data_IF_705170137047
#
_entry.id   IF_705170137047
#
_cell.length_a   1.000
_cell.length_b   1.000
_cell.length_c   1.000
_cell.angle_alpha   90.00
_cell.angle_beta   90.00
_cell.angle_gamma   90.00
#
_symmetry.space_group_name_H-M   'P 1'
#
loop_
_entity.id
_entity.type
_entity.pdbx_description
1 polymer ?
#
# COMPACT_ATOMS: atom_id res chain seq x y z
N UNK A 1 13.48 3.92 -4.91
CA UNK A 1 12.89 5.06 -5.08
C UNK A 1 13.69 5.46 -6.31
N UNK A 2 13.31 5.70 -7.65
CA UNK A 2 13.88 6.03 -8.94
C UNK A 2 13.78 7.63 -8.57
N UNK A 3 14.97 8.26 -9.76
CA UNK A 3 14.84 9.85 -9.69
C UNK A 3 13.72 10.17 -9.95
N UNK A 4 12.94 9.08 -11.13
CA UNK A 4 11.33 9.59 -11.89
C UNK A 4 10.26 9.53 -10.37
N UNK A 5 10.60 8.78 -9.73
CA UNK A 5 9.17 8.49 -8.72
C UNK A 5 9.62 9.68 -7.96
N UNK A 6 11.03 10.67 -7.02
CA UNK A 6 10.84 11.30 -6.32
C UNK A 6 10.61 12.74 -7.53
N UNK A 7 10.42 12.75 -8.58
CA UNK A 7 9.98 14.17 -9.48
C UNK A 7 8.81 14.24 -9.32
N UNK A 8 8.44 12.73 -9.99
CA UNK A 8 6.48 12.73 -9.46
C UNK A 8 6.28 13.01 -8.54
N UNK A 9 6.45 12.52 -7.55
CA UNK A 9 6.07 12.89 -6.09
C UNK A 9 6.46 14.19 -5.79
N UNK A 10 6.93 15.08 -5.83
CA UNK A 10 7.31 16.30 -5.53
C UNK A 10 6.09 17.19 -6.22
N UNK A 11 6.20 16.97 -7.57
CA UNK A 11 4.97 17.55 -8.65
C UNK A 11 3.49 17.37 -7.95
N UNK A 12 3.43 16.14 -7.78
CA UNK A 12 2.37 15.66 -7.28
C UNK A 12 1.92 16.05 -5.54
N UNK A 13 2.76 15.64 -4.49
CA UNK A 13 2.42 17.13 -3.15
C UNK A 13 2.05 17.92 -3.23
N UNK A 14 2.88 18.82 -4.54
CA UNK A 14 2.39 20.01 -5.06
C UNK A 14 0.74 20.54 -5.17
N UNK A 15 0.52 19.83 -6.34
CA UNK A 15 -0.80 19.64 -6.68
C UNK A 15 -2.02 19.39 -5.56
N UNK A 16 -1.36 18.18 -4.56
CA UNK A 16 -2.28 17.44 -3.75
C UNK A 16 -2.60 19.17 -2.64
N UNK A 17 -1.31 19.82 -2.38
CA UNK A 17 -1.70 20.82 -1.80
C UNK A 17 -2.58 21.89 -2.55
N UNK A 18 -2.25 22.43 -3.19
CA UNK A 18 -3.49 23.30 -3.86
C UNK A 18 -4.52 22.54 -4.35
N UNK A 19 -4.97 21.53 -4.67
CA UNK A 19 -6.32 20.66 -4.64
C UNK A 19 -7.20 21.09 -3.14
N UNK A 20 -5.89 20.86 -1.90
CA UNK A 20 -6.52 21.30 -0.65
C UNK A 20 -6.46 22.39 -0.35
N UNK A 21 -6.41 23.46 -0.77
CA UNK A 21 -6.21 24.80 -0.30
C UNK A 21 -7.51 25.23 -1.28
N UNK A 22 -7.98 26.50 -0.56
CA UNK A 22 -8.86 27.11 -1.29
C UNK A 22 -8.55 28.04 -2.39
N UNK A 23 -7.61 27.96 -2.88
CA UNK A 23 -7.79 28.50 -4.24
C UNK A 23 -8.64 27.92 -5.85
N UNK A 24 -9.60 28.63 -6.18
CA UNK A 24 -10.33 28.31 -6.89
C UNK A 24 -10.22 27.79 -8.19
N UNK A 25 -9.09 28.36 -8.63
CA UNK A 25 -8.67 27.89 -10.24
C UNK A 25 -7.83 26.59 -9.78
N UNK A 26 -8.38 25.91 -9.15
CA UNK A 26 -7.54 24.41 -8.73
C UNK A 26 -8.50 23.30 -9.12
N UNK A 27 -9.74 23.71 -8.79
CA UNK A 27 -11.16 23.35 -8.11
C UNK A 27 -11.84 22.86 -9.40
N UNK A 28 -12.71 21.47 -9.56
CA UNK A 28 -13.58 21.15 -10.38
C UNK A 28 -14.46 20.15 -9.45
N UNK A 29 -15.59 20.08 -10.15
CA UNK A 29 -16.76 18.87 -10.55
C UNK A 29 -16.10 17.46 -9.59
N UNK A 30 -14.52 16.95 -9.93
CA UNK A 30 -14.08 15.87 -9.41
C UNK A 30 -13.19 15.99 -8.24
N UNK A 31 -12.99 17.46 -7.67
CA UNK A 31 -11.87 17.33 -6.96
C UNK A 31 -12.77 18.24 -5.66
N UNK A 32 -12.58 17.33 -4.14
CA UNK A 32 -13.18 18.33 -2.86
C UNK A 32 -11.45 18.49 -1.77
N UNK A 33 -12.01 18.94 -1.00
CA UNK A 33 -10.73 18.82 0.40
C UNK A 33 -11.02 17.83 0.81
N UNK A 34 -11.23 16.56 1.14
CA UNK A 34 -11.25 15.56 1.58
C UNK A 34 -10.63 14.79 0.08
N UNK A 35 -9.67 15.53 -0.57
CA UNK A 35 -9.09 14.48 -1.11
C UNK A 35 -8.01 14.11 -1.26
N UNK A 36 -7.23 12.45 -1.19
CA UNK A 36 -6.35 12.16 -0.71
C UNK A 36 -5.50 11.07 -1.76
N UNK A 37 -4.20 11.17 -0.96
CA UNK A 37 -3.43 10.16 -2.08
C UNK A 37 -3.72 8.20 -2.05
N UNK A 38 -3.69 7.55 -2.41
CA UNK A 38 -4.54 6.41 -2.74
C UNK A 38 -3.29 5.27 -3.28
N UNK A 39 -3.41 4.43 -3.51
CA UNK A 39 -2.50 3.42 -4.18
C UNK A 39 -3.00 3.14 -5.51
N UNK A 40 -2.09 3.49 -6.70
CA UNK A 40 -2.41 3.60 -7.66
C UNK A 40 -2.48 1.89 -8.10
N UNK A 41 -3.66 1.63 -9.57
CA UNK A 41 -4.03 0.87 -10.19
C UNK A 41 -1.84 0.31 -10.58
N UNK A 42 -1.79 -0.84 -10.98
CA UNK A 42 -0.45 -1.16 -11.67
C UNK A 42 -1.08 -2.34 -12.54
N UNK A 43 -2.32 -2.24 -13.30
CA UNK A 43 -2.64 -2.68 -14.17
C UNK A 43 -2.02 -2.03 -15.27
N UNK A 44 -1.21 -2.44 -16.16
CA UNK A 44 -1.50 -1.46 -17.60
C UNK A 44 -3.00 -0.90 -17.77
N UNK A 45 -2.81 0.11 -18.18
CA UNK A 45 -2.02 1.73 -17.94
C UNK A 45 -2.07 1.86 -16.36
N UNK A 46 -0.73 1.88 -16.12
CA UNK A 46 -0.75 2.31 -14.47
C UNK A 46 0.17 3.83 -14.25
N UNK A 47 -0.82 4.31 -13.85
CA UNK A 47 -0.79 5.62 -13.19
C UNK A 47 0.34 5.60 -12.58
N UNK A 48 1.27 6.94 -12.23
CA UNK A 48 2.19 7.21 -11.51
C UNK A 48 2.10 7.68 -10.05
N UNK A 49 0.78 8.27 -9.92
CA UNK A 49 -0.16 8.61 -8.84
C UNK A 49 -1.39 8.58 -8.90
N UNK A 50 -2.30 8.44 -7.83
CA UNK A 50 -3.49 8.54 -7.94
C UNK A 50 -4.12 9.12 -6.65
N UNK A 51 -5.21 9.59 -6.82
CA UNK A 51 -6.13 10.27 -5.41
C UNK A 51 -7.73 9.95 -5.49
N UNK A 52 -8.02 10.03 -4.69
CA UNK A 52 -9.41 9.60 -4.22
C UNK A 52 -10.35 10.99 -3.41
N UNK A 53 -11.66 11.42 -3.28
CA UNK A 53 -12.35 11.88 -2.99
C UNK A 53 -13.55 11.22 -2.56
N UNK A 54 -13.84 10.88 -0.76
CA UNK A 54 -14.82 10.22 -0.64
C UNK A 54 -16.22 10.86 -0.89
N UNK A 55 -16.05 11.71 -1.06
CA UNK A 55 -17.19 12.71 -0.56
C UNK A 55 -18.30 12.79 -1.89
N UNK A 56 -16.96 13.41 -3.19
CA UNK A 56 -17.60 13.10 -4.49
C UNK A 56 -17.45 11.51 -5.12
N UNK A 57 -16.42 10.40 -4.17
CA UNK A 57 -16.43 9.22 -4.96
C UNK A 57 -15.31 9.26 -6.63
N UNK A 58 -14.72 10.32 -6.40
CA UNK A 58 -14.26 10.51 -7.90
C UNK A 58 -12.44 9.38 -7.42
N UNK A 59 -12.05 9.39 -8.52
CA UNK A 59 -10.69 8.94 -8.42
C UNK A 59 -10.24 9.08 -10.02
N UNK A 60 -8.71 9.89 -9.21
CA UNK A 60 -7.88 10.70 -10.06
C UNK A 60 -6.30 10.30 -10.85
N UNK A 61 -5.83 9.94 -11.82
CA UNK A 61 -5.22 9.18 -11.86
C UNK A 61 -4.21 10.46 -12.24
N UNK A 62 -2.98 10.12 -12.21
CA UNK A 62 -1.83 11.32 -12.86
C UNK A 62 -0.63 10.06 -13.70
N UNK A 63 0.23 10.86 -14.60
CA UNK A 63 0.54 10.87 -15.74
C UNK A 63 1.75 11.73 -15.02
N UNK A 64 3.40 11.02 -15.10
CA UNK A 64 4.24 12.17 -14.73
C UNK A 64 4.85 11.81 -15.79
N UNK A 65 6.09 13.04 -16.69
CA UNK A 65 6.75 12.96 -17.32
C UNK A 65 8.27 13.74 -16.96
N UNK A 66 9.41 13.40 -16.78
CA UNK A 66 10.05 13.70 -16.06
C UNK A 66 11.07 14.35 -17.33
N UNK A 67 11.88 15.38 -16.44
CA UNK A 67 12.77 16.21 -17.87
C UNK A 67 14.06 15.74 -18.15
N UNK A 68 14.74 15.51 -17.52
CA UNK A 68 15.81 14.97 -17.97
C UNK A 68 16.29 13.43 -18.62
N UNK A 69 14.95 13.00 -18.59
CA UNK A 69 15.22 11.45 -19.40
C UNK A 69 13.87 11.03 -19.95
N UNK A 70 13.27 12.44 -20.97
CA UNK A 70 12.22 12.12 -21.81
C UNK A 70 12.66 13.16 -22.79
N UNK A 71 11.55 12.92 -23.95
CA UNK A 71 11.60 13.00 -25.34
C UNK A 71 10.75 14.03 -25.42
N UNK A 72 10.32 14.56 -26.46
CA UNK A 72 9.02 15.45 -27.10
C UNK A 72 8.03 14.39 -27.45
N UNK A 73 8.83 13.47 -28.00
CA UNK A 73 7.70 12.53 -28.39
C UNK A 73 7.19 11.33 -27.23
N UNK A 74 7.90 11.11 -26.19
CA UNK A 74 7.31 10.57 -24.88
C UNK A 74 6.27 11.53 -23.93
N UNK A 75 6.45 12.95 -24.49
CA UNK A 75 5.70 13.76 -23.41
C UNK A 75 4.39 13.57 -24.33
N UNK A 76 4.40 13.53 -25.60
CA UNK A 76 3.38 13.15 -26.50
C UNK A 76 2.32 11.42 -25.96
N UNK A 77 2.98 11.23 -25.97
CA UNK A 77 2.30 9.32 -25.72
C UNK A 77 1.82 9.52 -23.98
N UNK A 78 1.92 10.36 -23.32
CA UNK A 78 1.96 10.94 -21.98
C UNK A 78 0.32 11.56 -21.94
N UNK A 79 -0.23 12.03 -23.30
CA UNK A 79 -1.49 12.43 -23.15
C UNK A 79 -2.51 11.29 -23.89
N UNK A 80 -1.61 9.94 -24.61
CA UNK A 80 -2.48 8.79 -24.97
C UNK A 80 -2.58 7.98 -23.62
N UNK A 81 -1.60 8.12 -22.68
CA UNK A 81 -1.68 7.32 -21.16
C UNK A 81 -2.99 8.11 -20.60
N UNK A 82 -2.89 9.18 -20.42
CA UNK A 82 -4.12 9.83 -19.77
C UNK A 82 -5.34 9.47 -19.94
N UNK A 83 -5.75 9.70 -21.43
CA UNK A 83 -6.56 9.13 -21.86
C UNK A 83 -7.36 7.63 -21.62
N UNK A 84 -5.99 6.95 -21.93
CA UNK A 84 -6.19 4.99 -21.35
C UNK A 84 -6.49 5.14 -19.97
N UNK A 85 -6.14 5.95 -18.81
CA UNK A 85 -6.28 6.11 -17.76
C UNK A 85 -7.96 6.14 -17.23
N UNK A 86 -8.73 6.83 -18.31
CA UNK A 86 -9.79 7.25 -17.70
C UNK A 86 -10.92 5.92 -18.71
N UNK A 87 -10.64 4.90 -19.46
CA UNK A 87 -10.81 3.61 -19.81
C UNK A 87 -11.09 2.92 -18.71
N UNK A 88 -9.56 2.51 -18.33
CA UNK A 88 -9.21 1.48 -17.69
C UNK A 88 -8.84 1.98 -16.17
N UNK A 89 -9.20 0.63 -15.03
CA UNK A 89 -8.79 1.39 -13.31
C UNK A 89 -9.89 2.24 -12.55
N UNK A 90 -10.93 2.51 -13.27
CA UNK A 90 -11.87 3.18 -12.70
C UNK A 90 -11.63 4.34 -12.42
N UNK A 91 -11.04 5.49 -12.94
CA UNK A 91 -10.85 6.84 -12.83
C UNK A 91 -11.70 7.64 -13.26
N UNK A 92 -12.45 8.28 -12.61
CA UNK A 92 -13.32 9.39 -12.46
C UNK A 92 -12.50 10.54 -13.96
N UNK A 93 -11.39 10.86 -13.74
CA UNK A 93 -10.35 11.60 -14.25
C UNK A 93 -8.71 11.68 -14.29
N UNK A 94 -8.35 12.29 -14.74
CA UNK A 94 -6.33 11.96 -14.74
C UNK A 94 -6.26 13.42 -15.53
N UNK A 95 -4.49 13.62 -14.99
CA UNK A 95 -4.10 15.00 -14.59
C UNK A 95 -2.32 14.33 -15.83
N UNK A 96 -1.81 14.87 -16.77
CA UNK A 96 -0.55 15.45 -17.40
C UNK A 96 -0.29 16.08 -16.77
N UNK A 97 1.56 15.60 -16.31
CA UNK A 97 2.20 16.52 -15.12
C UNK A 97 3.68 16.75 -15.96
N UNK A 98 4.14 17.40 -16.90
CA UNK A 98 4.97 17.91 -17.27
C UNK A 98 5.90 18.51 -17.93
N UNK A 99 7.28 18.81 -17.62
CA UNK A 99 8.00 19.90 -17.58
C UNK A 99 7.83 20.90 -18.75
N UNK A 100 7.50 22.47 -18.27
CA UNK A 100 7.59 23.48 -18.53
C UNK A 100 8.03 23.84 -20.01
N UNK A 101 9.60 23.18 -19.73
CA UNK A 101 10.00 23.29 -21.40
C UNK A 101 10.90 21.87 -21.41
N UNK A 102 11.21 21.19 -22.52
CA UNK A 102 11.85 20.78 -23.21
C UNK A 102 12.78 20.58 -24.16
N UNK A 103 14.11 20.60 -24.14
CA UNK A 103 15.10 20.32 -25.57
C UNK A 103 14.93 22.07 -26.10
N UNK A 104 15.20 23.40 -25.25
CA UNK A 104 14.96 24.58 -25.10
C UNK A 104 13.05 24.41 -25.99
N UNK A 105 11.96 23.94 -26.34
CA UNK A 105 11.08 23.87 -27.03
C UNK A 105 9.89 23.96 -25.55
N UNK A 106 8.93 25.12 -25.87
CA UNK A 106 7.99 24.94 -24.69
C UNK A 106 6.90 24.25 -25.19
N UNK A 107 7.41 23.38 -24.61
CA UNK A 107 6.27 21.97 -24.05
C UNK A 107 4.86 22.71 -23.51
N UNK A 108 5.03 23.60 -22.43
CA UNK A 108 4.14 24.41 -21.93
C UNK A 108 2.75 24.64 -22.61
N UNK A 109 3.67 25.72 -23.13
CA UNK A 109 2.35 26.53 -24.32
C UNK A 109 1.81 25.06 -25.35
N UNK A 110 2.62 24.56 -26.08
CA UNK A 110 2.19 23.91 -27.24
C UNK A 110 1.13 22.81 -26.66
N UNK A 111 1.21 22.49 -25.50
CA UNK A 111 -0.08 21.41 -24.98
C UNK A 111 -1.08 21.95 -24.33
N UNK A 112 -1.17 23.12 -23.99
CA UNK A 112 -2.13 24.17 -23.56
C UNK A 112 -2.82 24.21 -24.50
N UNK A 113 -1.93 24.58 -25.94
CA UNK A 113 -3.08 25.20 -26.71
C UNK A 113 -3.95 23.79 -27.48
N UNK A 114 -3.42 22.34 -27.40
CA UNK A 114 -3.84 21.36 -27.76
C UNK A 114 -5.15 20.76 -26.66
N UNK A 115 -4.66 20.89 -25.27
CA UNK A 115 -5.81 20.96 -24.27
C UNK A 115 -6.58 21.61 -24.35
N UNK A 116 -6.47 22.93 -24.22
CA UNK A 116 -8.04 24.23 -25.29
C UNK A 116 -8.63 23.59 -26.06
N UNK A 117 -8.46 23.91 -27.04
CA UNK A 117 -8.51 23.28 -28.46
C UNK A 117 -9.02 21.82 -28.63
N UNK A 118 -8.46 21.14 -28.03
CA UNK A 118 -9.18 19.34 -28.59
C UNK A 118 -9.77 18.50 -27.42
N UNK A 119 -9.26 19.07 -26.17
CA UNK A 119 -9.48 18.20 -24.96
C UNK A 119 -10.59 18.87 -23.64
N UNK A 120 -10.54 20.17 -24.03
CA UNK A 120 -11.40 20.84 -22.60
C UNK A 120 -13.15 20.76 -23.36
N UNK A 121 -13.74 19.96 -22.07
CA UNK A 121 -14.83 19.80 -22.31
C UNK A 121 -15.23 18.93 -23.06
N UNK A 122 -14.37 17.96 -23.08
CA UNK A 122 -14.64 16.56 -24.34
C UNK A 122 -14.32 15.73 -23.06
N UNK A 123 -13.19 15.60 -22.95
CA UNK A 123 -12.18 14.52 -21.85
C UNK A 123 -12.00 15.31 -20.48
N UNK A 124 -11.91 14.35 -19.11
CA UNK A 124 -12.02 14.34 -17.75
C UNK A 124 -10.64 14.93 -17.93
N UNK A 125 -9.72 15.28 -18.72
CA UNK A 125 -8.46 15.60 -18.50
C UNK A 125 -7.78 16.58 -18.11
N UNK A 126 -6.91 17.04 -17.06
CA UNK A 126 -6.12 18.63 -17.04
C UNK A 126 -4.59 18.11 -17.24
N UNK A 127 -4.15 19.61 -17.37
CA UNK A 127 -2.58 19.72 -17.93
C UNK A 127 -1.95 20.25 -17.02
N UNK A 128 -0.79 20.15 -16.09
CA UNK A 128 0.03 20.90 -15.05
C UNK A 128 1.00 20.80 -16.07
N UNK A 129 1.75 21.81 -16.08
CA UNK A 129 3.53 21.89 -15.58
C UNK A 129 4.25 22.00 -14.73
N UNK A 130 5.37 21.61 -14.29
CA UNK A 130 6.59 21.97 -13.27
C UNK A 130 7.55 22.57 -13.72
N UNK A 131 8.50 23.13 -13.01
CA UNK A 131 9.66 24.01 -13.56
C UNK A 131 11.00 23.03 -13.66
N UNK A 132 11.78 22.99 -14.93
CA UNK A 132 12.35 21.81 -14.59
C UNK A 132 13.97 22.14 -13.92
N UNK A 133 13.67 22.72 -13.05
CA UNK A 133 14.82 23.01 -11.83
C UNK A 133 14.19 22.94 -10.55
N UNK A 134 13.07 22.91 -10.24
CA UNK A 134 12.02 22.60 -9.23
C UNK A 134 10.89 22.00 -9.57
N UNK A 135 10.84 20.43 -9.66
CA UNK A 135 9.23 20.00 -9.87
C UNK A 135 8.03 20.53 -9.11
N UNK A 136 8.04 20.78 -7.55
CA UNK A 136 7.23 21.08 -6.82
C UNK A 136 6.53 22.86 -7.50
N UNK A 137 7.50 23.36 -7.82
CA UNK A 137 7.49 24.71 -8.69
C UNK A 137 6.06 24.47 -9.79
N UNK A 138 4.75 24.38 -9.24
CA UNK A 138 3.70 24.12 -10.97
C UNK A 138 2.69 24.93 -11.11
N UNK A 139 2.38 24.90 -12.22
CA UNK A 139 1.24 25.86 -12.93
C UNK A 139 0.11 24.65 -13.43
N UNK A 140 -1.03 25.22 -13.10
CA UNK A 140 -2.13 24.82 -13.82
C UNK A 140 -2.28 25.26 -15.70
N UNK A 141 -2.46 24.83 -16.43
CA UNK A 141 -2.14 24.86 -17.68
C UNK A 141 -3.77 24.64 -18.59
N UNK A 142 -4.00 23.72 -18.51
CA UNK A 142 -6.02 23.59 -18.65
C UNK A 142 -6.33 22.58 -17.41
N UNK A 143 -7.11 22.92 -16.67
CA UNK A 143 -8.29 22.79 -15.77
C UNK A 143 -9.37 21.65 -16.58
N UNK A 144 -9.69 20.90 -15.33
CA UNK A 144 -11.13 19.85 -16.04
C UNK A 144 -12.40 20.62 -16.20
N UNK A 145 -12.64 21.05 -17.08
CA UNK A 145 -14.33 21.77 -17.05
C UNK A 145 -15.38 21.15 -16.69
N UNK A 146 -16.13 22.22 -15.87
CA UNK A 146 -17.53 22.16 -14.85
C UNK A 146 -18.28 21.52 -15.68
N UNK A 147 -18.27 21.84 -17.13
CA UNK A 147 -19.89 20.93 -17.71
C UNK A 147 -19.49 19.35 -17.64
N UNK A 148 -18.83 18.87 -17.78
CA UNK A 148 -18.47 17.49 -17.44
C UNK A 148 -18.79 16.34 -16.35
N UNK A 149 -19.19 15.66 -16.11
CA UNK A 149 -19.99 14.89 -14.62
C UNK A 149 -19.43 13.64 -14.49
N UNK A 150 -18.70 13.99 -13.17
CA UNK A 150 -17.69 12.96 -13.21
C UNK A 150 -18.51 11.33 -12.84
N UNK A 151 -17.69 10.14 -13.32
CA UNK A 151 -18.22 8.78 -13.37
C UNK A 151 -17.79 8.33 -11.76
N UNK A 152 -18.78 8.65 -10.95
CA UNK A 152 -18.65 7.75 -9.13
C UNK A 152 -18.31 6.66 -9.36
N UNK A 153 -16.97 6.50 -8.40
CA UNK A 153 -16.45 4.97 -8.26
C UNK A 153 -16.77 4.08 -6.95
N UNK A 154 -16.73 3.49 -7.22
CA UNK A 154 -16.86 2.27 -5.92
C UNK A 154 -15.70 1.78 -5.71
N UNK A 155 -14.93 2.33 -5.17
CA UNK A 155 -13.39 1.96 -4.57
C UNK A 155 -13.86 0.51 -3.58
N UNK A 156 -13.64 -1.01 -4.01
CA UNK A 156 -13.49 -2.02 -3.12
C UNK A 156 -11.59 -2.13 -3.29
N UNK A 157 -11.88 -2.25 -1.38
CA UNK A 157 -10.41 -2.62 -1.13
C UNK A 157 -9.25 -1.36 -1.21
N UNK A 158 -9.60 0.14 -1.07
CA UNK A 158 -8.95 1.07 -1.00
C UNK A 158 -9.58 1.45 0.31
N UNK A 159 -9.58 1.06 1.48
CA UNK A 159 -9.71 2.15 3.07
C UNK A 159 -8.44 2.07 3.35
N UNK A 160 -7.50 1.55 2.53
CA UNK A 160 -6.38 1.95 3.04
C UNK A 160 -4.70 2.73 2.57
N UNK A 161 -4.39 3.39 3.63
CA UNK A 161 -3.15 4.43 3.56
C UNK A 161 -2.65 4.21 2.14
N UNK A 162 -2.09 5.22 1.88
CA UNK A 162 -1.19 5.07 0.22
C UNK A 162 -0.18 3.92 0.19
N UNK A 163 0.67 3.83 1.63
CA UNK A 163 1.51 2.47 1.74
C UNK A 163 0.48 1.54 2.24
N UNK A 164 1.29 0.09 2.40
CA UNK A 164 0.74 -0.98 2.50
C UNK A 164 0.42 -1.23 4.40
N UNK A 165 -0.34 -1.48 4.76
CA UNK A 165 -0.79 -1.96 5.83
C UNK A 165 -0.61 -3.34 6.45
N UNK A 166 0.27 -3.61 7.28
CA UNK A 166 0.64 -4.88 7.53
C UNK A 166 -0.03 -4.98 8.91
N UNK A 167 -0.08 -6.21 9.23
CA UNK A 167 -0.84 -6.39 10.56
C UNK A 167 -1.04 -8.06 10.91
N UNK A 168 1.30 -8.13 12.00
CA UNK A 168 1.55 -9.32 12.87
C UNK A 168 1.46 -10.50 11.71
N UNK A 169 1.40 -10.67 10.35
CA UNK A 169 1.97 -11.98 9.31
C UNK A 169 3.32 -11.78 9.92
N UNK A 170 3.56 -12.88 9.37
CA UNK A 170 5.34 -13.36 9.27
C UNK A 170 5.63 -13.53 8.04
N UNK A 171 7.03 -13.46 7.11
CA UNK A 171 7.29 -13.64 6.00
C UNK A 171 6.95 -15.00 5.35
N UNK A 172 7.03 -15.90 6.21
CA UNK A 172 6.36 -17.45 5.84
C UNK A 172 4.97 -17.89 5.92
N UNK A 173 4.36 -17.14 6.30
CA UNK A 173 2.90 -17.46 6.07
C UNK A 173 2.87 -16.39 4.65
N UNK A 174 3.44 -15.49 4.09
CA UNK A 174 3.49 -14.93 2.96
C UNK A 174 4.23 -16.05 1.57
N UNK A 175 4.97 -16.73 1.91
CA UNK A 175 5.77 -17.55 1.41
C UNK A 175 4.38 -18.96 1.25
N UNK A 176 3.89 -19.46 2.19
CA UNK A 176 3.20 -20.37 2.03
C UNK A 176 2.19 -20.20 1.16
N UNK A 177 1.36 -18.86 1.94
CA UNK A 177 -0.38 -18.51 0.78
C UNK A 177 0.27 -18.42 -0.50
N UNK A 178 1.52 -17.72 -1.14
CA UNK A 178 1.93 -17.47 -2.78
C UNK A 178 2.23 -18.84 -3.02
N UNK A 179 2.77 -19.84 -2.67
CA UNK A 179 3.11 -20.76 -3.22
C UNK A 179 1.78 -22.36 -2.96
N UNK A 180 0.84 -22.25 -2.08
CA UNK A 180 -0.50 -22.52 -2.51
C UNK A 180 -1.18 -21.86 -3.66
N UNK A 181 -0.84 -20.60 -3.73
CA UNK A 181 -1.47 -19.96 -5.26
C UNK A 181 -0.97 -20.06 -5.94
N UNK A 182 0.54 -20.45 -6.04
CA UNK A 182 1.58 -20.71 -7.24
C UNK A 182 0.85 -22.19 -8.34
N UNK A 183 0.75 -23.21 -6.87
CA UNK A 183 0.15 -24.65 -6.91
C UNK A 183 -0.91 -25.19 -7.28
N UNK A 184 -2.07 -24.46 -6.73
CA UNK A 184 -3.65 -24.27 -6.88
C UNK A 184 -3.63 -24.44 -8.93
N UNK A 185 -4.28 -25.61 -9.47
CA UNK A 185 -4.96 -25.25 -10.75
C UNK A 185 -6.16 -24.80 -11.25
N UNK A 186 -6.91 -25.21 -9.60
CA UNK A 186 -8.52 -24.69 -9.72
C UNK A 186 -9.00 -23.52 -9.68
N UNK A 187 -9.98 -22.88 -10.55
CA UNK A 187 -10.42 -21.65 -11.00
C UNK A 187 -11.87 -21.42 -9.62
N UNK A 188 -11.99 -22.18 -9.16
CA UNK A 188 -13.72 -22.24 -8.58
C UNK A 188 -13.33 -21.78 -7.26
N UNK A 189 -14.09 -21.34 -6.77
CA UNK A 189 -13.50 -20.60 -5.12
C UNK A 189 -11.95 -21.00 -4.68
N UNK A 190 -11.24 -19.60 -5.83
CA UNK A 190 -9.34 -19.96 -5.26
C UNK A 190 -9.34 -19.52 -4.25
N UNK A 191 -9.58 -18.16 -4.21
CA UNK A 191 -9.50 -17.84 -2.57
C UNK A 191 -10.31 -18.67 -1.59
N UNK A 192 -11.16 -19.35 -1.51
CA UNK A 192 -11.26 -20.21 -0.06
C UNK A 192 -10.24 -21.69 -0.30
N UNK A 193 -10.22 -21.99 -0.93
CA UNK A 193 -9.29 -22.98 -1.25
C UNK A 193 -7.62 -22.87 -1.11
N UNK A 194 -7.52 -21.91 -1.21
CA UNK A 194 -6.10 -21.21 -1.00
C UNK A 194 -5.54 -21.18 0.70
N UNK A 195 -7.18 -20.40 1.11
CA UNK A 195 -7.21 -20.09 2.60
C UNK A 195 -8.05 -21.35 3.38
N UNK A 196 -8.56 -22.30 2.89
CA UNK A 196 -8.52 -23.23 3.74
C UNK A 196 -7.50 -24.16 3.79
N UNK A 197 -6.39 -24.16 2.59
CA UNK A 197 -5.23 -25.20 2.62
C UNK A 197 -4.07 -24.54 3.37
N UNK A 198 -3.96 -22.95 3.63
CA UNK A 198 -3.01 -22.90 4.31
C UNK A 198 -3.63 -22.80 6.05
N UNK A 199 -4.72 -22.51 5.99
CA UNK A 199 -5.26 -22.53 7.50
C UNK A 199 -4.93 -23.63 8.05
N UNK A 200 -6.04 -25.34 7.13
CA UNK A 200 -5.77 -26.29 7.74
C UNK A 200 -4.70 -27.14 8.00
N UNK A 201 -3.20 -26.50 7.74
CA UNK A 201 -2.12 -27.79 6.63
C UNK A 201 -0.86 -26.95 7.80
N UNK A 202 -1.50 -25.23 7.88
CA UNK A 202 0.10 -25.01 8.29
C UNK A 202 -0.34 -23.75 9.66
N UNK A 203 -1.59 -23.12 9.64
CA UNK A 203 -1.94 -22.20 11.10
C UNK A 203 -2.13 -22.42 11.43
N UNK A 204 -3.42 -22.98 11.62
CA UNK A 204 -4.59 -24.07 12.30
C UNK A 204 -4.98 -25.49 12.37
N UNK A 205 -3.91 -26.40 12.36
CA UNK A 205 -4.22 -27.65 12.49
C UNK A 205 -4.99 -28.12 13.35
N UNK A 206 -6.11 -29.51 12.25
CA UNK A 206 -6.98 -29.74 12.93
C UNK A 206 -7.25 -30.37 14.50
N UNK A 207 -5.58 -30.98 14.63
CA UNK A 207 -5.48 -31.31 16.10
C UNK A 207 -5.27 -29.89 17.03
N UNK A 208 -5.06 -28.66 16.47
CA UNK A 208 -5.32 -27.32 17.32
C UNK A 208 -6.90 -27.14 18.09
N UNK A 209 -7.69 -27.62 17.40
CA UNK A 209 -9.30 -27.62 18.07
C UNK A 209 -9.32 -28.84 18.92
N UNK A 210 -8.74 -29.81 18.47
CA UNK A 210 -9.40 -30.59 18.70
C UNK A 210 -8.89 -31.54 20.95
N UNK A 211 -7.84 -30.61 21.01
CA UNK A 211 -7.25 -30.72 22.65
C UNK A 211 -7.31 -29.53 23.15
N UNK A 212 -7.85 -29.39 24.44
CA UNK A 212 -6.87 -28.27 25.09
C UNK A 212 -5.46 -27.86 25.33
N UNK A 213 -4.48 -29.19 25.03
CA UNK A 213 -3.28 -28.82 24.98
C UNK A 213 -2.64 -27.83 23.89
N UNK A 214 -1.29 -27.69 24.31
CA UNK A 214 -0.75 -26.97 23.60
C UNK A 214 0.11 -27.34 22.04
N UNK A 215 -0.63 -26.71 21.27
CA UNK A 215 -0.02 -27.57 19.73
C UNK A 215 0.73 -26.14 18.79
N UNK A 216 1.78 -26.81 18.51
CA UNK A 216 2.63 -25.60 17.58
C UNK A 216 1.86 -25.81 15.90
N UNK A 217 2.25 -24.73 15.56
CA UNK A 217 1.96 -24.60 14.08
C UNK A 217 2.78 -24.80 13.11
N UNK A 218 2.69 -24.96 12.04
CA UNK A 218 4.13 -25.02 10.94
C UNK A 218 4.15 -24.05 10.68
N UNK A 219 3.97 -22.82 11.37
CA UNK A 219 4.55 -21.10 10.78
C UNK A 219 5.68 -20.64 11.28
N UNK A 220 6.86 -20.45 10.56
CA UNK A 220 7.66 -19.87 11.22
C UNK A 220 7.13 -18.40 11.62
N UNK A 221 7.77 -18.31 12.52
CA UNK A 221 7.24 -16.50 12.95
C UNK A 221 8.66 -16.15 12.75
N UNK A 222 8.97 -14.34 13.07
CA UNK A 222 9.74 -13.51 12.56
C UNK A 222 10.96 -14.30 13.50
N UNK A 223 11.06 -14.36 14.48
CA UNK A 223 12.39 -15.02 15.07
C UNK A 223 12.73 -16.72 15.12
N UNK A 224 11.91 -17.20 14.32
CA UNK A 224 12.02 -18.69 13.77
C UNK A 224 11.26 -19.59 14.57
N UNK A 225 10.70 -18.95 15.68
CA UNK A 225 9.81 -19.70 16.85
C UNK A 225 8.51 -20.38 15.54
N UNK A 226 7.38 -21.51 16.26
CA UNK A 226 6.34 -21.72 15.60
C UNK A 226 5.55 -21.14 16.84
N UNK A 227 4.17 -20.40 16.42
CA UNK A 227 3.03 -19.83 17.15
C UNK A 227 2.38 -21.20 18.08
N UNK A 228 1.80 -21.25 19.02
CA UNK A 228 0.53 -21.97 19.50
C UNK A 228 -0.69 -21.54 19.04
N UNK A 229 -1.36 -21.61 18.32
CA UNK A 229 -2.63 -20.97 17.77
C UNK A 229 -3.61 -21.28 18.83
N UNK A 230 -4.67 -19.96 19.16
CA UNK A 230 -5.50 -20.05 20.73
C UNK A 230 -4.87 -20.54 21.85
N UNK A 231 -3.39 -20.34 21.81
CA UNK A 231 -3.09 -20.61 23.40
C UNK A 231 -3.53 -19.37 24.60
N UNK A 232 -3.96 -18.42 24.50
CA UNK A 232 -4.50 -17.95 25.73
C UNK A 232 -6.23 -18.50 25.73
N UNK A 233 -7.03 -18.64 24.43
CA UNK A 233 -8.05 -18.98 24.93
C UNK A 233 -7.95 -20.48 25.51
N UNK A 234 -6.76 -21.53 24.77
CA UNK A 234 -6.66 -22.98 25.62
C UNK A 234 -6.66 -22.83 27.24
N UNK A 235 -5.45 -21.89 27.69
CA UNK A 235 -5.19 -21.22 28.85
C UNK A 235 -6.37 -21.13 29.77
N UNK A 236 -7.24 -19.95 29.48
CA UNK A 236 -8.67 -20.16 29.88
C UNK A 236 -9.20 -21.02 29.64
N UNK A 237 -9.37 -21.86 29.23
CA UNK A 237 -10.88 -23.12 29.10
C UNK A 237 -9.84 -24.28 29.62
N UNK A 238 -8.66 -24.22 29.94
CA UNK A 238 -7.95 -25.12 31.23
C UNK A 238 -8.18 -25.07 32.51
N UNK A 239 -7.98 -23.57 32.96
CA UNK A 239 -8.43 -23.19 34.24
C UNK A 239 -9.96 -23.43 34.02
N UNK A 240 -11.22 -23.26 33.33
CA UNK A 240 -12.14 -23.49 33.93
C UNK A 240 -12.66 -24.83 33.95
N UNK A 241 -12.02 -25.83 32.94
CA UNK A 241 -11.93 -27.40 33.24
C UNK A 241 -11.67 -27.74 34.46
N UNK A 242 -10.81 -27.24 34.95
CA UNK A 242 -9.97 -27.48 36.23
C UNK A 242 -10.88 -26.90 37.21
N UNK A 243 -11.44 -26.01 37.46
CA UNK A 243 -12.31 -25.60 38.36
C UNK A 243 -13.86 -26.08 38.34
N UNK A 244 -14.24 -27.00 37.42
CA UNK A 244 -15.24 -27.58 37.20
C UNK A 244 -16.35 -26.39 36.65
N UNK A 245 -16.09 -25.17 36.09
CA UNK A 245 -16.72 -24.17 35.27
C UNK A 245 -17.33 -24.55 34.27
N UNK A 246 -16.97 -25.69 33.37
CA UNK A 246 -17.35 -26.06 32.59
C UNK A 246 -16.97 -28.36 32.00
N UNK A 247 -17.64 -28.52 31.22
CA UNK A 247 -16.88 -30.11 30.88
C UNK A 247 -15.76 -29.76 29.70
N UNK A 248 -15.27 -31.00 29.55
CA UNK A 248 -14.06 -30.94 28.85
C UNK A 248 -14.57 -30.83 27.46
N UNK A 249 -15.41 -31.63 27.16
CA UNK A 249 -16.46 -31.35 25.67
C UNK A 249 -16.72 -30.10 25.28
N UNK A 250 -17.42 -29.38 26.18
CA UNK A 250 -17.78 -27.99 25.74
C UNK A 250 -16.78 -27.22 25.81
N UNK A 251 -15.69 -27.53 26.77
CA UNK A 251 -14.40 -26.39 26.27
C UNK A 251 -14.41 -26.86 24.97
N UNK A 252 -13.77 -27.93 24.17
CA UNK A 252 -13.36 -28.68 23.31
C UNK A 252 -14.62 -28.06 21.72
N UNK A 253 -15.88 -27.97 22.20
CA UNK A 253 -16.74 -27.75 21.51
C UNK A 253 -16.54 -26.05 21.14
N UNK A 254 -16.81 -25.03 22.20
CA UNK A 254 -15.94 -23.70 22.31
C UNK A 254 -14.69 -23.65 21.56
N UNK A 255 -13.55 -24.54 21.45
CA UNK A 255 -12.25 -23.99 20.31
C UNK A 255 -13.08 -24.45 18.37
N UNK A 256 -13.48 -25.57 18.64
CA UNK A 256 -14.27 -25.62 17.47
C UNK A 256 -15.04 -24.47 16.68
N UNK A 257 -15.88 -24.28 17.47
CA UNK A 257 -16.44 -22.93 17.36
C UNK A 257 -15.84 -21.45 16.63
N UNK A 258 -14.50 -21.34 17.76
CA UNK A 258 -13.27 -19.84 17.44
C UNK A 258 -13.00 -20.34 15.57
N UNK A 259 -12.84 -21.46 15.35
CA UNK A 259 -12.52 -21.81 14.15
C UNK A 259 -12.99 -22.38 12.96
N UNK A 260 -14.53 -22.31 13.17
CA UNK A 260 -15.67 -22.77 12.33
C UNK A 260 -15.24 -21.82 11.07
N UNK A 261 -15.64 -22.20 9.83
CA UNK A 261 -15.47 -21.78 8.91
C UNK A 261 -16.88 -21.11 8.18
N UNK A 262 -18.26 -21.38 8.57
CA UNK A 262 -19.24 -20.98 7.93
C UNK A 262 -20.01 -19.93 9.53
N UNK A 263 -18.61 -19.11 10.26
CA UNK A 263 -19.49 -18.36 11.12
C UNK A 263 -18.68 -17.02 10.22
N UNK A 264 -19.48 -16.21 10.38
CA UNK A 264 -18.89 -14.48 9.47
C UNK A 264 -18.76 -13.78 10.56
N UNK A 265 -18.09 -13.67 11.93
CA UNK A 265 -17.48 -13.03 12.32
C UNK A 265 -16.50 -13.51 13.52
N UNK A 266 -15.26 -14.69 13.24
CA UNK A 266 -14.59 -14.79 14.00
C UNK A 266 -13.15 -15.48 13.32
N UNK A 267 -12.22 -15.83 14.24
CA UNK A 267 -10.97 -15.88 14.25
C UNK A 267 -10.39 -16.28 12.67
N UNK A 268 -11.06 -17.51 12.07
CA UNK A 268 -11.05 -17.93 10.84
C UNK A 268 -11.21 -17.11 9.93
N UNK A 269 -12.10 -16.17 10.20
CA UNK A 269 -12.35 -14.95 8.84
C UNK A 269 -11.45 -13.66 9.30
N UNK A 270 -11.10 -13.34 10.36
CA UNK A 270 -10.02 -12.61 11.07
C UNK A 270 -8.78 -12.59 10.33
N UNK A 271 -8.53 -13.49 10.55
CA UNK A 271 -6.99 -13.91 10.20
C UNK A 271 -7.02 -14.10 8.54
N UNK A 272 -7.84 -14.71 8.01
CA UNK A 272 -7.89 -14.56 6.21
C UNK A 272 -7.63 -13.05 5.72
N UNK A 273 -8.37 -12.35 5.97
CA UNK A 273 -8.55 -10.57 6.10
C UNK A 273 -7.15 -10.00 6.24
N UNK A 274 -6.74 -10.41 7.46
CA UNK A 274 -5.01 -9.93 7.60
C UNK A 274 -3.73 -10.29 7.10
N UNK A 275 -4.22 -11.58 6.69
CA UNK A 275 -2.90 -12.05 5.74
C UNK A 275 -3.09 -11.49 4.52
N UNK A 276 -4.73 -12.16 3.78
CA UNK A 276 -4.70 -11.25 2.25
C UNK A 276 -4.82 -9.83 1.92
N UNK A 277 -5.00 -9.16 2.93
CA UNK A 277 -4.89 -7.78 2.78
C UNK A 277 -3.67 -7.60 2.56
N UNK A 278 -2.52 -7.68 3.54
CA UNK A 278 -0.70 -7.35 3.18
C UNK A 278 -0.54 -7.88 2.01
N UNK A 279 -0.74 -9.53 1.63
CA UNK A 279 -0.52 -9.58 -0.37
C UNK A 279 -0.76 -8.99 -1.19
N UNK A 280 -2.46 -8.47 -0.72
CA UNK A 280 -3.00 -7.57 -2.03
C UNK A 280 -2.28 -6.20 -2.32
N UNK A 281 -1.97 -5.54 -1.19
CA UNK A 281 -1.25 -4.39 -0.70
C UNK A 281 0.06 -4.64 -1.83
N UNK A 282 0.95 -5.44 -1.22
CA UNK A 282 1.99 -5.34 -2.28
C UNK A 282 2.03 -5.92 -3.76
N UNK A 283 0.42 -6.36 -4.31
CA UNK A 283 0.50 -6.74 -5.07
C UNK A 283 1.56 -8.15 -5.69
N UNK A 284 1.16 -8.71 -4.64
CA UNK A 284 2.03 -10.48 -5.08
C UNK A 284 1.13 -11.33 -5.89
N UNK A 285 -0.24 -11.27 -6.07
CA UNK A 285 -1.45 -12.29 -6.54
C UNK A 285 -2.11 -10.99 -7.00
N UNK A 286 -3.33 -10.99 -8.24
CA UNK A 286 -3.84 -10.17 -8.64
C UNK A 286 -5.40 -10.46 -7.66
N UNK A 287 -5.72 -9.12 -7.17
CA UNK A 287 -6.62 -8.90 -5.88
C UNK A 287 -8.18 -10.12 -6.37
N UNK A 288 -8.90 -10.20 -7.14
CA UNK A 288 -9.93 -10.53 -7.59
C UNK A 288 -9.95 -12.30 -7.82
N UNK A 289 -8.85 -12.70 -8.68
CA UNK A 289 -8.45 -13.80 -9.11
C UNK A 289 -7.92 -14.81 -7.93
N UNK A 290 -6.72 -13.82 -7.45
CA UNK A 290 -5.52 -14.80 -6.62
C UNK A 290 -4.64 -15.62 -7.06
N UNK A 291 -4.24 -15.20 -8.36
CA UNK A 291 -3.41 -16.11 -9.30
C UNK A 291 -2.37 -14.64 -9.20
N UNK A 292 -1.20 -15.50 -8.66
CA UNK A 292 -0.06 -14.76 -8.31
C UNK A 292 0.51 -14.22 -9.91
N UNK A 293 0.85 -12.88 -9.19
CA UNK A 293 1.45 -11.80 -11.07
C UNK A 293 3.04 -12.11 -11.03
N UNK A 294 3.34 -11.84 -11.92
CA UNK A 294 5.05 -11.90 -12.17
C UNK A 294 6.09 -11.33 -11.17
N UNK A 295 5.65 -10.43 -9.99
CA UNK A 295 6.63 -10.06 -8.79
C UNK A 295 6.32 -11.22 -7.74
N UNK A 296 5.26 -11.87 -7.43
CA UNK A 296 4.84 -12.87 -6.77
C UNK A 296 5.61 -14.06 -6.93
N UNK A 297 5.63 -14.22 -8.31
CA UNK A 297 6.50 -15.55 -8.86
C UNK A 297 7.70 -15.09 -8.42
N UNK A 298 8.67 -14.44 -8.86
CA UNK A 298 10.21 -13.78 -8.66
C UNK A 298 10.28 -13.90 -7.13
N UNK A 299 9.34 -13.36 -6.47
CA UNK A 299 9.31 -13.42 -5.08
C UNK A 299 9.37 -15.15 -4.44
N UNK A 300 8.77 -15.94 -5.13
CA UNK A 300 8.54 -17.50 -4.63
C UNK A 300 10.16 -17.57 -5.33
N UNK A 301 10.42 -17.52 -6.28
CA UNK A 301 12.10 -18.09 -7.06
C UNK A 301 12.88 -17.52 -6.55
N UNK A 302 13.44 -16.54 -5.98
CA UNK A 302 13.75 -16.10 -5.08
C UNK A 302 14.02 -16.55 -3.65
N UNK A 303 12.97 -16.73 -3.00
CA UNK A 303 12.99 -17.87 -1.33
C UNK A 303 13.40 -19.26 -2.18
N UNK A 304 12.67 -19.74 -2.91
CA UNK A 304 13.06 -21.20 -3.50
C UNK A 304 14.61 -21.17 -3.46
N UNK A 305 15.55 -20.92 -4.12
CA UNK A 305 16.82 -20.23 -4.41
C UNK A 305 17.76 -20.08 -3.35
N UNK A 306 17.28 -20.36 -1.85
CA UNK A 306 17.62 -19.95 -0.84
C UNK A 306 17.59 -18.79 -0.84
N UNK A 307 17.55 -17.78 -0.89
CA UNK A 307 17.18 -16.39 -0.44
C UNK A 307 16.57 -16.04 1.22
N UNK A 308 17.51 -15.37 1.69
CA UNK A 308 16.70 -14.86 3.11
C UNK A 308 15.12 -14.59 2.93
N UNK A 309 14.33 -15.01 3.50
CA UNK A 309 12.67 -14.75 3.12
C UNK A 309 12.39 -13.40 3.59
N UNK A 310 12.98 -12.88 5.15
CA UNK A 310 12.65 -11.68 5.51
C UNK A 310 13.20 -10.36 4.94
N UNK A 311 14.43 -10.66 3.82
CA UNK A 311 15.08 -9.95 3.23
C UNK A 311 14.03 -9.38 2.21
N UNK A 312 13.79 -10.68 1.51
CA UNK A 312 13.22 -10.35 0.87
C UNK A 312 11.57 -9.91 0.63
N UNK A 313 10.82 -9.99 1.57
CA UNK A 313 10.01 -9.30 1.65
C UNK A 313 10.11 -8.11 1.90
N UNK A 314 11.30 -7.85 3.00
CA UNK A 314 11.61 -6.39 3.08
C UNK A 314 11.44 -5.46 2.11
N UNK A 315 12.30 -6.00 0.90
CA UNK A 315 12.81 -5.16 -0.32
C UNK A 315 11.50 -4.68 -0.74
N UNK A 316 10.40 -5.74 -1.28
CA UNK A 316 8.90 -5.29 -1.57
C UNK A 316 7.86 -4.70 -0.84
N UNK A 317 8.17 -4.68 0.28
CA UNK A 317 7.00 -3.85 1.27
C UNK A 317 7.69 -2.40 1.28
N UNK A 318 9.28 -2.13 1.12
CA UNK A 318 9.94 -0.98 1.31
C UNK A 318 9.72 -0.37 0.26
N UNK A 319 9.67 -1.03 -1.22
CA UNK A 319 9.32 -0.08 -2.37
C UNK A 319 7.69 -0.23 -2.65
N UNK A 320 7.26 -1.57 -2.93
CA UNK A 320 6.04 -1.52 -3.82
C UNK A 320 4.97 -1.69 -2.68
N UNK A 321 4.97 -1.87 -1.03
CA UNK A 321 4.55 -0.94 -0.49
C UNK A 321 4.50 0.18 0.23
N UNK A 322 5.19 1.01 -0.24
CA UNK A 322 5.61 2.40 -0.50
C UNK A 322 6.19 2.63 1.08
N UNK A 323 6.59 1.81 2.02
CA UNK A 323 7.35 2.35 3.28
C UNK A 323 8.50 3.10 3.16
N UNK A 324 9.30 2.84 1.82
CA UNK A 324 10.34 4.20 1.52
C UNK A 324 9.66 5.22 2.02
N UNK A 325 8.76 5.67 1.43
CA UNK A 325 7.66 6.87 0.84
C UNK A 325 7.31 7.25 2.48
N UNK A 326 7.10 6.81 2.96
CA UNK A 326 6.47 6.94 4.32
C UNK A 326 7.14 7.47 5.68
N UNK A 327 8.58 6.58 5.50
CA UNK A 327 9.57 7.13 6.47
C UNK A 327 10.26 8.14 5.94
N UNK A 328 10.01 8.12 4.99
CA UNK A 328 10.28 9.61 4.17
C UNK A 328 10.24 10.71 4.84
N UNK A 329 8.34 10.49 4.65
CA UNK A 329 7.61 11.51 5.54
C UNK A 329 8.00 12.26 6.97
N UNK A 330 7.43 10.68 7.37
CA UNK A 330 8.16 10.93 9.10
C UNK A 330 9.22 12.12 9.03
N UNK A 331 10.54 11.67 8.63
CA UNK A 331 11.36 12.69 8.38
C UNK A 331 11.16 13.93 8.45
N UNK A 332 10.61 14.34 7.30
CA UNK A 332 10.17 15.38 6.61
C UNK A 332 9.37 16.04 7.52
N UNK A 333 8.45 15.47 7.88
CA UNK A 333 7.76 16.10 9.13
C UNK A 333 8.53 16.19 10.40
N UNK A 334 9.26 15.77 10.71
CA UNK A 334 10.21 15.75 11.87
C UNK A 334 10.87 16.95 11.94
N UNK A 335 11.33 17.49 10.67
CA UNK A 335 12.56 18.41 10.25
C UNK A 335 11.50 19.46 10.49
N UNK A 336 10.50 19.66 9.82
CA UNK A 336 9.82 20.76 10.04
C UNK A 336 9.11 21.15 10.97
N UNK A 337 8.87 20.14 12.50
CA UNK A 337 8.37 20.51 13.67
C UNK A 337 9.22 21.54 14.60
N UNK A 338 8.47 22.55 15.01
CA UNK A 338 9.40 23.51 15.87
C UNK A 338 9.84 22.55 17.06
N UNK A 339 9.23 21.26 17.83
CA UNK A 339 9.77 20.53 18.79
C UNK A 339 9.03 19.28 18.45
N UNK A 340 9.78 18.26 18.90
CA UNK A 340 9.57 16.80 19.19
C UNK A 340 9.08 16.44 20.64
N UNK A 341 7.96 15.64 20.88
CA UNK A 341 7.49 15.34 21.95
C UNK A 341 8.76 14.11 22.43
N UNK A 342 8.77 14.40 23.92
CA UNK A 342 9.66 13.25 24.77
C UNK A 342 8.83 11.59 24.72
N UNK A 343 7.74 11.62 24.09
CA UNK A 343 7.11 10.09 24.30
C UNK A 343 6.33 9.88 22.99
N UNK A 344 6.66 8.45 22.77
CA UNK A 344 6.01 7.89 21.26
C UNK A 344 4.60 8.38 21.09
N UNK A 345 3.69 8.43 22.20
CA UNK A 345 1.83 8.24 21.84
C UNK A 345 2.29 9.93 21.37
N UNK A 346 2.44 10.99 21.98
CA UNK A 346 2.22 12.18 21.38
C UNK A 346 2.89 12.57 19.77
N UNK A 347 3.83 12.26 19.93
CA UNK A 347 4.41 12.03 18.43
C UNK A 347 3.95 11.49 17.77
N UNK A 348 3.22 9.91 17.68
CA UNK A 348 2.82 9.60 16.86
C UNK A 348 1.07 10.42 16.13
N UNK A 349 0.64 11.00 17.86
CA UNK A 349 -0.82 11.59 17.47
C UNK A 349 -0.28 12.83 16.49
N UNK A 350 1.19 13.52 16.58
CA UNK A 350 1.34 14.95 15.93
C UNK A 350 1.75 14.70 14.63
N UNK A 351 2.18 13.04 14.06
CA UNK A 351 2.53 12.74 13.30
C UNK A 351 0.71 12.40 12.33
N UNK A 352 0.37 11.85 13.06
CA UNK A 352 -1.20 11.68 12.38
C UNK A 352 -1.91 12.50 12.18
N UNK A 353 -1.79 13.71 12.60
CA UNK A 353 -2.30 15.37 12.33
C UNK A 353 -1.76 16.12 11.40
N UNK A 354 -0.61 15.78 11.25
CA UNK A 354 0.48 16.02 9.89
C UNK A 354 0.37 15.55 8.77
N UNK A 355 -0.09 14.34 8.52
CA UNK A 355 0.02 13.09 7.52
C UNK A 355 -1.63 13.62 6.86
N UNK A 356 -2.39 14.03 7.67
CA UNK A 356 -4.11 14.03 7.74
C UNK A 356 -4.04 15.33 6.73
N UNK A 357 -3.30 16.36 7.59
CA UNK A 357 -3.34 18.11 6.63
C UNK A 357 -2.67 17.84 5.49
N UNK A 358 -1.82 17.03 5.09
CA UNK A 358 -1.01 16.95 3.99
C UNK A 358 -2.24 15.60 2.97
N UNK A 359 -2.91 15.23 3.64
CA UNK A 359 -4.06 13.98 2.91
C UNK A 359 -3.56 12.83 2.10
N UNK A 360 -2.27 12.30 3.46
CA UNK A 360 -1.32 10.93 3.08
C UNK A 360 -2.09 9.85 4.09
N UNK A 361 -3.40 10.36 4.98
CA UNK A 361 -4.18 9.73 5.70
C UNK A 361 -5.44 9.47 4.91
N UNK A 362 -6.03 8.10 5.12
CA UNK A 362 -7.63 7.99 4.67
C UNK A 362 -8.57 8.18 6.09
N UNK A 363 -9.61 8.71 6.31
CA UNK A 363 -10.33 8.77 7.61
C UNK A 363 -11.87 7.83 6.69
N UNK A 364 -12.03 6.50 7.89
CA UNK A 364 -13.18 6.37 7.34
C UNK A 364 -13.77 6.77 8.71
N UNK A 365 -14.79 7.68 8.50
CA UNK A 365 -15.69 8.54 9.47
C UNK A 365 -16.92 7.30 10.26
N UNK A 366 -17.10 6.18 9.44
CA UNK A 366 -17.80 5.32 10.34
C UNK A 366 -17.36 4.17 11.56
N UNK A 367 -15.77 4.16 11.19
CA UNK A 367 -15.40 2.76 11.83
C UNK A 367 -15.18 3.23 13.16
N UNK A 368 -15.87 2.37 14.39
CA UNK A 368 -15.70 2.18 15.27
C UNK A 368 -14.15 1.85 15.70
N UNK A 369 -13.52 2.83 16.47
CA UNK A 369 -12.19 1.90 16.76
C UNK A 369 -12.66 1.94 18.28
N UNK A 370 -11.94 0.62 18.64
CA UNK A 370 -11.84 -0.14 19.71
C UNK A 370 -10.80 0.58 20.97
N UNK A 371 -9.91 1.57 20.58
CA UNK A 371 -8.87 2.09 20.99
C UNK A 371 -8.00 1.11 21.72
N UNK A 372 -7.95 -0.02 21.32
CA UNK A 372 -6.88 -0.86 21.56
C UNK A 372 -5.74 -1.04 21.25
N UNK A 373 -5.72 -0.40 19.75
CA UNK A 373 -4.43 -0.39 18.98
C UNK A 373 -4.11 1.24 18.54
N UNK A 374 -2.52 0.78 19.37
CA UNK A 374 -1.46 2.84 18.85
C UNK A 374 -1.53 2.80 17.38
N UNK A 375 -1.72 3.87 16.91
CA UNK A 375 -1.68 4.39 15.76
C UNK A 375 0.16 3.82 15.41
N UNK A 376 0.22 3.71 13.78
CA UNK A 376 1.37 3.25 13.35
C UNK A 376 2.20 2.28 13.83
N UNK A 377 1.72 1.46 14.94
CA UNK A 377 2.48 0.49 15.92
C UNK A 377 2.91 -0.39 15.34
N UNK A 378 2.25 -1.02 14.22
CA UNK A 378 2.42 -2.19 13.47
C UNK A 378 3.63 -1.93 11.95
N UNK A 379 3.13 -0.38 11.42
CA UNK A 379 4.18 -0.40 11.10
C UNK A 379 5.95 -0.33 11.92
N UNK A 380 5.67 0.57 12.79
CA UNK A 380 6.93 0.42 13.71
C UNK A 380 7.64 -1.31 14.03
N UNK A 381 6.81 -1.90 14.86
CA UNK A 381 7.00 -3.37 14.87
C UNK A 381 7.39 -3.74 13.50
N UNK A 382 7.54 -3.41 12.15
CA UNK A 382 7.10 -4.56 11.15
C UNK A 382 9.64 -3.57 10.74
N UNK A 383 9.27 -2.33 10.51
CA UNK A 383 10.70 -1.97 10.68
C UNK A 383 11.86 -2.38 11.49
N UNK A 384 10.83 -2.85 12.53
CA UNK A 384 12.20 -3.18 13.37
C UNK A 384 12.47 -4.80 13.22
N UNK A 385 11.51 -5.49 12.89
CA UNK A 385 11.79 -6.56 12.62
C UNK A 385 12.52 -6.88 11.32
N UNK A 386 12.54 -5.89 10.51
CA UNK A 386 13.40 -5.22 9.24
C UNK A 386 15.05 -4.96 9.62
N UNK A 387 14.96 -4.62 10.67
CA UNK A 387 16.02 -4.29 11.48
C UNK A 387 16.44 -2.75 10.58
N UNK A 388 15.78 -1.92 10.11
CA UNK A 388 15.76 -0.58 9.52
C UNK A 388 15.15 0.34 10.62
N UNK A 389 14.80 -0.12 11.69
CA UNK A 389 15.40 1.16 13.00
C UNK A 389 16.43 0.90 14.00
N UNK A 390 16.46 1.93 14.28
CA UNK A 390 18.13 2.31 15.31
C UNK A 390 17.65 2.13 16.72
N UNK A 391 18.34 1.32 17.55
CA UNK A 391 18.09 1.33 19.04
C UNK A 391 19.32 2.77 19.53
N UNK A 392 18.55 3.67 20.13
CA UNK A 392 19.66 4.57 20.72
C UNK A 392 19.33 4.13 22.53
N UNK A 393 20.33 3.82 23.09
CA UNK A 393 20.59 3.35 24.52
C UNK A 393 19.41 2.24 24.64
N UNK A 394 19.76 1.35 23.57
CA UNK A 394 18.40 0.47 24.10
C UNK A 394 16.96 0.66 23.04
N UNK A 395 16.67 2.16 23.21
CA UNK A 395 15.36 2.42 23.08
C UNK A 395 15.47 2.86 21.53
N UNK A 396 13.44 2.27 21.04
CA UNK A 396 13.36 3.03 19.66
C UNK A 396 13.03 4.43 19.33
N UNK A 397 12.72 4.62 20.27
CA UNK A 397 12.18 6.58 20.16
C UNK A 397 13.12 7.40 21.01
N UNK A 398 13.55 8.39 20.95
CA UNK A 398 15.28 8.95 21.44
C UNK A 398 14.19 10.34 21.71
N UNK A 399 13.65 10.63 23.16
CA UNK A 399 13.00 11.95 23.54
C UNK A 399 13.46 13.19 23.06
N UNK A 400 12.67 13.81 22.73
CA UNK A 400 13.27 15.92 21.96
C UNK A 400 13.81 15.39 20.41
N UNK A 401 13.92 14.00 19.77
CA UNK A 401 14.65 13.82 18.90
C UNK A 401 13.35 12.50 17.83
N UNK A 402 13.30 11.91 18.25
CA UNK A 402 11.85 10.60 17.39
C UNK A 402 12.24 9.25 17.13
N UNK A 403 11.65 8.82 16.36
CA UNK A 403 12.30 7.60 15.49
C UNK A 403 13.60 7.93 15.30
N UNK A 404 14.84 6.95 14.79
CA UNK A 404 15.72 7.18 14.14
C UNK A 404 15.38 5.78 12.82
N UNK A 405 16.14 6.05 11.72
CA UNK A 405 16.16 4.83 10.72
C UNK A 405 17.37 4.69 10.26
N UNK A 406 18.19 3.56 9.77
CA UNK A 406 18.95 3.09 9.00
C UNK A 406 18.76 3.08 7.63
N UNK A 407 18.94 4.70 7.03
CA UNK A 407 18.95 4.65 5.81
C UNK A 407 20.37 3.41 5.06
N UNK A 408 21.30 3.20 5.21
CA UNK A 408 22.25 2.94 4.51
C UNK A 408 21.50 1.26 4.25
N UNK A 409 21.35 0.87 5.12
CA UNK A 409 20.23 -0.39 5.24
C UNK A 409 19.14 -0.07 4.21
N UNK A 410 17.97 0.92 4.56
CA UNK A 410 16.78 1.10 3.44
C UNK A 410 17.31 1.03 2.10
N UNK A 411 18.48 2.52 1.71
CA UNK A 411 19.11 2.28 0.40
C UNK A 411 19.83 1.38 -0.27
N UNK A 412 19.90 0.28 0.32
CA UNK A 412 20.82 -1.01 0.41
C UNK A 412 19.76 -1.79 -0.23
N UNK A 413 18.44 -2.09 0.33
CA UNK A 413 17.26 -2.65 0.24
C UNK A 413 16.55 -2.58 -1.00
N UNK A 414 16.50 -0.76 -1.34
CA UNK A 414 15.93 -0.90 -2.12
C UNK A 414 16.78 -1.28 -3.70
N UNK A 415 17.73 -0.85 -3.48
CA UNK A 415 19.08 -0.95 -4.53
C UNK A 415 18.83 -2.49 -4.70
N UNK A 416 18.75 -3.14 -4.02
CA UNK A 416 18.56 -4.55 -3.77
C UNK A 416 17.32 -4.83 -4.85
N UNK A 417 15.98 -4.80 -4.04
CA UNK A 417 14.73 -4.45 -4.75
C UNK A 417 14.89 -4.29 -7.04
N UNK A 418 15.42 -2.95 -7.17
CA UNK A 418 15.60 -2.95 -8.38
C UNK A 418 16.10 -3.56 -9.41
N UNK A 419 16.92 -4.14 -8.49
CA UNK A 419 18.35 -5.20 -9.40
C UNK A 419 18.00 -6.43 -9.18
N UNK A 420 16.50 -6.58 -8.46
CA UNK A 420 15.90 -8.09 -9.00
C UNK A 420 14.52 -8.15 -9.30
N UNK A 421 14.22 -7.09 -8.92
CA UNK A 421 12.16 -7.34 -9.47
C UNK A 421 12.02 -6.49 -10.60
N UNK A 422 12.93 -5.10 -10.61
CA UNK A 422 12.36 -4.14 -11.60
C UNK A 422 12.55 -4.72 -12.99
N UNK A 423 14.06 -5.40 -12.93
CA UNK A 423 14.54 -6.13 -14.15
C UNK A 423 13.35 -7.32 -14.74
N UNK A 424 12.88 -7.49 -14.03
CA UNK A 424 11.69 -9.16 -14.42
C UNK A 424 10.40 -7.96 -15.18
N UNK A 425 10.01 -7.27 -14.12
CA UNK A 425 8.86 -6.25 -15.12
C UNK A 425 8.67 -5.89 -16.89
N UNK A 426 10.09 -5.46 -16.20
CA UNK A 426 10.37 -5.29 -18.32
C UNK A 426 10.53 -5.86 -19.00
N UNK A 427 10.88 -6.75 -18.47
CA UNK A 427 10.85 -8.42 -19.71
C UNK A 427 9.38 -8.62 -19.89
N UNK A 428 8.76 -8.91 -18.80
CA UNK A 428 7.04 -9.28 -19.29
C UNK A 428 6.64 -8.30 -19.70
N UNK A 429 6.42 -7.23 -19.87
CA UNK A 429 5.99 -6.11 -20.44
C UNK A 429 6.35 -6.07 -22.05
N UNK A 430 7.82 -6.35 -22.18
CA UNK A 430 7.90 -6.61 -23.78
C UNK A 430 7.29 -7.94 -24.40
N UNK A 431 7.75 -8.98 -23.74
CA UNK A 431 6.35 -10.28 -23.86
C UNK A 431 5.21 -10.17 -24.33
N UNK A 432 4.63 -9.45 -23.30
CA UNK A 432 2.83 -9.07 -23.78
C UNK A 432 2.61 -8.41 -25.21
N UNK A 433 3.71 -7.61 -25.64
CA UNK A 433 3.17 -6.88 -27.07
C UNK A 433 3.64 -7.33 -28.27
N UNK A 434 4.12 -8.41 -27.91
CA UNK A 434 3.91 -9.89 -29.30
C UNK A 434 2.80 -10.72 -29.06
#
# INVERSE_FOLDING_TARGET
MTEHDLESRRACDSILAKWKSSVPEWKNRFINNDIVYVSGTKNFPSPDRSFYSSSLKTRIAVEFKPYKRETKRGILTGIGQSIAYLKDNNNSASYLVVPEKIENFNMGIFLENIFKTKIFGKLPIGLVTFNIKDESKIKLRCNIANTLTPSKVTERGVEDNYWAAWRDSPPHATYLLLKIAFELKNNKNRSKAIWDNYFDNYFVPKETSATLDDVKNKVKMWDGSFQIPLSSTKKKLRSQVKNKDIEYSEAIQILKKRVAKNVVDNLYQDYKKNHFNYINHLKLWDHDTKFINPLGKSFLDAVNRGNNLTNEIAKITLVRGRHIEFIRDIETIKSNMSFIPDNHDDFRKLLDVELDKKGFMKRNPNRTTSGIRKLFQSELQLWDKFGIKKKHRGEHFVPGVGYLFDFKKINMLEKAYHNTYDKIEAVFLSDSLQ
#
